data_IF_884033686367
#
_entry.id   IF_884033686367
#
_cell.length_a   1.000
_cell.length_b   1.000
_cell.length_c   1.000
_cell.angle_alpha   90.00
_cell.angle_beta   90.00
_cell.angle_gamma   90.00
#
_symmetry.space_group_name_H-M   'P 1'
#
loop_
_entity.id
_entity.type
_entity.pdbx_description
1 polymer ?
#
# COMPACT_ATOMS: atom_id res chain seq x y z
N UNK A 1 -8.83 4.94 26.71
CA UNK A 1 -9.59 4.68 25.57
C UNK A 1 -8.10 4.79 24.51
N UNK A 2 -6.92 5.27 25.31
CA UNK A 2 -5.83 5.53 23.84
C UNK A 2 -4.68 4.20 24.06
N UNK A 3 -5.05 3.06 25.09
CA UNK A 3 -3.38 1.93 24.80
C UNK A 3 -3.96 1.14 23.23
N UNK A 4 -5.57 1.06 23.27
CA UNK A 4 -6.32 -0.09 22.34
C UNK A 4 -5.39 0.79 20.93
N UNK A 5 -5.82 1.85 20.53
CA UNK A 5 -5.16 2.42 19.23
C UNK A 5 -3.84 2.05 18.77
N UNK A 6 -2.92 2.34 20.11
CA UNK A 6 -1.61 2.02 20.21
C UNK A 6 -0.76 1.05 19.80
N UNK A 7 -1.56 0.06 20.55
CA UNK A 7 -1.60 -1.34 20.34
C UNK A 7 -1.58 -1.90 18.66
N UNK A 8 -2.76 -1.46 18.18
CA UNK A 8 -3.52 -1.86 16.82
C UNK A 8 -2.23 -1.09 15.68
N UNK A 9 -1.29 0.12 15.98
CA UNK A 9 -0.81 1.04 15.65
C UNK A 9 0.48 0.30 15.50
N UNK A 10 1.10 -0.22 16.77
CA UNK A 10 2.43 -1.21 16.48
C UNK A 10 2.27 -1.81 15.93
N UNK A 11 1.30 -2.42 15.65
CA UNK A 11 1.49 -3.96 14.83
C UNK A 11 1.60 -3.69 13.54
N UNK A 12 0.64 -2.48 12.92
CA UNK A 12 1.36 -1.69 11.77
C UNK A 12 2.69 -1.41 12.04
N UNK A 13 3.93 -2.05 11.54
CA UNK A 13 4.91 -1.30 11.86
C UNK A 13 5.39 -0.04 11.14
N UNK A 14 4.84 0.71 11.29
CA UNK A 14 5.01 2.12 10.62
C UNK A 14 6.76 2.76 10.72
N UNK A 15 7.82 2.57 10.99
CA UNK A 15 9.12 2.46 10.72
C UNK A 15 9.80 1.49 9.44
N UNK A 16 8.63 0.67 8.99
CA UNK A 16 8.82 -0.18 7.78
C UNK A 16 8.26 0.56 6.86
N UNK A 17 7.40 0.73 7.13
CA UNK A 17 6.80 1.86 5.74
C UNK A 17 7.24 2.80 5.92
N UNK A 18 7.58 3.61 6.33
CA UNK A 18 8.69 4.91 6.46
C UNK A 18 9.99 4.57 5.56
N UNK A 19 11.05 3.61 5.90
CA UNK A 19 11.59 2.72 5.10
C UNK A 19 11.60 2.46 3.40
N UNK A 20 10.40 2.42 3.06
CA UNK A 20 10.06 1.97 2.07
C UNK A 20 9.66 3.03 0.95
N UNK A 21 9.15 4.22 1.42
CA UNK A 21 8.26 5.48 1.21
C UNK A 21 9.41 6.23 0.28
N UNK A 22 10.97 6.22 0.31
CA UNK A 22 11.78 6.73 -1.05
C UNK A 22 12.21 5.39 -2.06
N UNK A 23 11.43 4.49 -2.37
CA UNK A 23 11.47 3.78 -2.88
C UNK A 23 10.12 4.05 -3.94
N UNK A 24 9.15 4.19 -3.27
CA UNK A 24 7.84 4.11 -3.94
C UNK A 24 8.13 5.88 -4.27
N UNK A 25 8.65 6.49 -4.07
CA UNK A 25 8.93 8.25 -4.46
C UNK A 25 9.28 7.86 -5.94
N UNK A 26 10.62 6.69 -5.72
CA UNK A 26 11.27 7.15 -6.96
C UNK A 26 10.86 6.35 -8.23
N UNK A 27 10.31 5.49 -8.04
CA UNK A 27 9.30 4.47 -9.05
C UNK A 27 8.23 5.51 -9.43
N UNK A 28 7.62 6.23 -8.97
CA UNK A 28 6.41 7.23 -8.73
C UNK A 28 6.96 8.10 -9.62
N UNK A 29 7.95 8.84 -9.65
CA UNK A 29 9.08 10.00 -10.71
C UNK A 29 9.34 9.21 -11.81
N UNK A 30 9.89 8.28 -11.64
CA UNK A 30 10.50 7.31 -13.12
C UNK A 30 9.34 7.30 -13.95
N UNK A 31 8.00 6.56 -13.01
CA UNK A 31 7.15 6.15 -14.04
C UNK A 31 6.72 7.51 -14.79
N UNK A 32 6.56 8.80 -13.78
CA UNK A 32 6.16 10.03 -14.85
C UNK A 32 7.25 10.66 -15.90
N UNK A 33 8.36 10.57 -15.39
CA UNK A 33 9.69 10.73 -16.57
C UNK A 33 9.50 9.80 -17.51
N UNK A 34 9.01 8.41 -17.79
CA UNK A 34 8.89 8.05 -18.47
C UNK A 34 7.86 7.65 -19.76
N UNK A 35 6.37 7.98 -19.07
CA UNK A 35 5.13 8.40 -19.50
C UNK A 35 5.02 9.67 -20.46
N UNK A 36 6.10 10.76 -20.02
CA UNK A 36 6.33 11.87 -20.68
C UNK A 36 6.99 11.70 -21.82
N UNK A 37 7.93 10.49 -21.90
CA UNK A 37 9.36 10.49 -22.76
C UNK A 37 8.03 9.61 -24.08
N UNK A 38 7.29 8.39 -23.47
CA UNK A 38 6.31 8.17 -24.43
C UNK A 38 5.22 9.09 -25.16
N UNK A 39 4.83 9.90 -24.49
CA UNK A 39 3.99 10.98 -25.33
C UNK A 39 4.87 11.58 -25.85
N UNK A 40 6.07 12.56 -26.30
CA UNK A 40 6.76 12.82 -27.22
C UNK A 40 7.28 11.82 -28.38
N UNK A 41 7.34 10.68 -28.42
CA UNK A 41 7.12 9.80 -29.18
C UNK A 41 6.48 9.71 -30.35
N UNK A 42 4.59 9.75 -29.80
CA UNK A 42 3.80 9.77 -30.63
C UNK A 42 3.17 8.42 -30.60
N UNK A 43 3.54 7.32 -29.92
CA UNK A 43 3.16 6.00 -29.60
C UNK A 43 1.63 5.83 -28.81
N UNK A 44 1.35 6.91 -28.25
CA UNK A 44 0.26 6.62 -27.30
C UNK A 44 -1.07 7.83 -27.73
N UNK A 45 -2.08 6.40 -28.42
CA UNK A 45 -3.49 7.58 -28.71
C UNK A 45 -4.12 7.94 -27.19
N UNK A 46 -4.05 9.47 -27.65
CA UNK A 46 -4.14 10.46 -26.81
C UNK A 46 -5.73 10.71 -26.28
N UNK A 47 -6.35 9.92 -26.04
CA UNK A 47 -8.08 9.80 -26.20
C UNK A 47 -8.46 10.09 -24.50
N UNK A 48 -7.56 8.95 -23.59
CA UNK A 48 -8.20 8.78 -22.03
C UNK A 48 -7.22 9.06 -20.99
N UNK A 49 -6.41 9.82 -20.99
CA UNK A 49 -5.02 9.62 -19.99
C UNK A 49 -4.28 11.15 -20.13
N UNK A 50 -4.56 11.98 -19.15
CA UNK A 50 -4.27 13.18 -18.77
C UNK A 50 -2.91 13.08 -18.19
N UNK A 51 -1.45 13.14 -18.95
CA UNK A 51 -0.72 13.19 -17.88
C UNK A 51 0.08 14.59 -18.37
N UNK A 52 0.01 15.75 -17.52
CA UNK A 52 0.92 16.38 -17.44
C UNK A 52 2.85 16.87 -18.36
N UNK A 53 1.97 17.87 -19.21
CA UNK A 53 3.21 18.54 -19.63
C UNK A 53 3.13 19.32 -17.72
N UNK A 54 4.32 19.97 -17.42
CA UNK A 54 4.49 20.86 -16.26
C UNK A 54 4.31 22.07 -17.22
N UNK A 55 3.27 22.36 -17.14
CA UNK A 55 2.77 23.34 -17.49
C UNK A 55 2.01 23.95 -16.77
N UNK A 56 2.47 24.87 -16.38
CA UNK A 56 2.01 25.31 -14.84
C UNK A 56 0.51 25.89 -14.44
N UNK A 57 -0.25 24.87 -14.12
CA UNK A 57 -1.52 24.35 -14.20
C UNK A 57 -2.11 24.07 -12.39
N UNK A 58 -2.66 24.88 -11.71
CA UNK A 58 -2.86 24.51 -10.69
C UNK A 58 -3.68 23.33 -10.01
N UNK A 59 -4.19 22.87 -11.29
CA UNK A 59 -5.19 21.38 -11.80
C UNK A 59 -4.12 20.22 -11.52
N UNK A 60 -3.23 20.06 -12.28
CA UNK A 60 -2.38 19.35 -12.08
C UNK A 60 -1.75 19.10 -11.33
N UNK A 61 -1.26 20.03 -10.16
CA UNK A 61 -0.50 19.63 -9.38
C UNK A 61 -1.77 19.01 -8.41
N UNK A 62 -2.81 19.43 -8.27
CA UNK A 62 -3.70 18.81 -7.46
C UNK A 62 -3.88 16.93 -7.81
N UNK A 63 -4.25 16.66 -9.03
CA UNK A 63 -4.12 15.58 -9.57
C UNK A 63 -2.70 15.01 -9.21
N UNK A 64 -1.22 15.02 -8.90
CA UNK A 64 -0.11 14.73 -9.00
C UNK A 64 -0.08 14.42 -7.42
N UNK A 65 -0.87 15.48 -6.30
CA UNK A 65 -0.64 14.93 -4.82
C UNK A 65 -1.79 14.17 -4.95
N UNK A 66 -2.69 13.82 -5.52
CA UNK A 66 -3.68 13.09 -5.10
C UNK A 66 -3.57 11.64 -5.13
N UNK A 67 -3.17 11.12 -6.38
CA UNK A 67 -2.33 10.14 -6.93
C UNK A 67 -1.47 9.94 -5.81
N UNK A 68 -0.35 10.58 -5.75
CA UNK A 68 0.84 10.44 -4.50
C UNK A 68 -0.05 9.74 -3.08
N UNK A 69 -1.26 10.60 -2.71
CA UNK A 69 -1.89 9.82 -1.57
C UNK A 69 -2.26 8.63 -1.16
N UNK A 70 -2.85 8.70 -2.71
CA UNK A 70 -3.62 6.89 -3.19
C UNK A 70 -2.97 6.19 -3.18
N UNK A 71 -1.46 6.47 -3.55
CA UNK A 71 -0.31 5.57 -4.11
C UNK A 71 0.17 5.14 -2.27
N UNK A 72 0.23 5.93 -1.18
CA UNK A 72 1.02 5.91 -0.26
C UNK A 72 -0.28 4.53 0.71
N UNK A 73 -1.51 4.93 0.21
CA UNK A 73 -2.86 4.37 0.99
C UNK A 73 -2.50 2.77 0.42
N UNK A 74 -2.24 2.62 -1.04
CA UNK A 74 -1.97 1.58 -1.61
C UNK A 74 -0.65 0.72 -0.91
N UNK A 75 0.75 1.22 -0.61
CA UNK A 75 1.68 0.87 -0.14
C UNK A 75 1.49 0.37 1.42
N UNK A 76 0.84 1.27 2.00
CA UNK A 76 0.70 0.95 3.29
C UNK A 76 -0.44 -0.13 3.88
N UNK A 77 -1.54 -0.36 2.90
CA UNK A 77 -2.82 -1.15 3.30
C UNK A 77 -1.95 -2.87 2.46
N UNK A 78 -1.45 -2.92 1.43
CA UNK A 78 -0.55 -4.29 1.05
C UNK A 78 0.46 -4.37 1.69
N UNK A 79 1.26 -3.57 2.67
CA UNK A 79 2.42 -4.31 3.77
C UNK A 79 1.98 -4.66 4.75
N UNK A 80 1.32 -3.99 5.45
CA UNK A 80 0.08 -4.17 6.20
C UNK A 80 -0.67 -5.36 6.77
N UNK A 81 -1.40 -5.64 5.10
CA UNK A 81 -2.45 -7.03 4.72
C UNK A 81 -0.83 -8.45 4.81
N UNK A 82 -0.36 -8.20 4.17
CA UNK A 82 0.87 -8.87 3.83
C UNK A 82 1.79 -9.10 5.68
N UNK A 83 2.27 -8.21 6.00
CA UNK A 83 2.98 -8.41 7.60
C UNK A 83 1.78 -9.37 8.56
N UNK A 84 0.41 -8.91 8.98
CA UNK A 84 -0.55 -9.75 9.32
C UNK A 84 -0.96 -10.94 9.10
N UNK A 85 -0.85 -11.38 7.63
CA UNK A 85 -0.99 -12.30 6.94
C UNK A 85 -0.59 -13.48 7.37
N UNK A 86 1.04 -13.18 7.05
CA UNK A 86 2.30 -13.59 7.44
C UNK A 86 2.25 -14.50 8.86
N UNK A 87 1.88 -13.18 10.46
CA UNK A 87 1.92 -13.93 11.61
C UNK A 87 0.69 -14.41 11.52
N UNK A 88 -0.64 -14.37 10.77
CA UNK A 88 -1.76 -15.34 10.76
C UNK A 88 -1.35 -16.69 10.75
N UNK A 89 -0.67 -16.87 9.37
CA UNK A 89 -0.23 -18.19 9.37
C UNK A 89 0.85 -18.93 9.97
N UNK A 90 1.73 -17.89 10.38
CA UNK A 90 2.59 -18.67 10.91
C UNK A 90 2.60 -18.58 12.28
N UNK A 91 1.02 -18.34 12.85
CA UNK A 91 1.08 -18.72 14.28
C UNK A 91 1.33 -20.07 15.02
N UNK A 92 0.87 -20.78 14.40
CA UNK A 92 1.31 -22.41 15.23
C UNK A 92 2.50 -22.66 15.01
N UNK A 93 3.55 -22.19 14.03
CA UNK A 93 4.90 -22.59 13.87
C UNK A 93 5.49 -21.89 14.68
N UNK A 94 5.28 -20.62 14.93
CA UNK A 94 5.81 -19.42 15.86
C UNK A 94 5.68 -19.81 17.03
N UNK A 95 4.75 -20.64 17.35
CA UNK A 95 4.06 -21.01 19.03
C UNK A 95 5.29 -21.80 19.37
N UNK A 96 5.65 -22.94 18.37
CA UNK A 96 7.22 -23.59 18.83
C UNK A 96 8.41 -23.46 18.94
N UNK A 97 8.78 -22.41 18.38
CA UNK A 97 10.56 -21.55 18.44
C UNK A 97 10.34 -20.44 19.31
N UNK A 98 11.26 -20.80 20.60
CA UNK A 98 11.67 -19.73 21.67
C UNK A 98 11.84 -18.44 21.60
N UNK A 99 12.38 -18.26 20.00
CA UNK A 99 12.70 -16.89 19.77
C UNK A 99 11.47 -16.12 19.03
N UNK A 100 10.02 -16.73 18.62
CA UNK A 100 9.36 -16.17 18.32
C UNK A 100 7.68 -16.14 18.89
N UNK A 101 8.04 -17.34 19.94
CA UNK A 101 6.84 -17.48 20.75
C UNK A 101 6.21 -16.27 21.51
N UNK A 102 7.01 -14.95 21.69
CA UNK A 102 7.02 -13.94 22.32
C UNK A 102 5.88 -12.87 21.40
N UNK A 103 5.87 -13.00 20.15
CA UNK A 103 5.36 -12.23 19.34
C UNK A 103 3.70 -11.92 20.29
N UNK A 104 2.89 -10.77 19.55
CA UNK A 104 1.47 -10.76 19.61
C UNK A 104 -0.14 -11.43 19.39
N UNK A 105 0.66 -12.38 18.30
CA UNK A 105 0.01 -13.63 18.09
C UNK A 105 -0.27 -14.49 18.56
N UNK A 106 1.29 -15.66 18.19
CA UNK A 106 1.31 -16.11 19.30
C UNK A 106 1.25 -16.85 20.57
N UNK A 107 1.52 -15.66 21.52
CA UNK A 107 1.43 -14.89 22.67
C UNK A 107 -0.28 -14.54 23.18
N UNK A 108 -1.22 -14.89 22.12
CA UNK A 108 -2.56 -14.30 22.42
C UNK A 108 -2.99 -13.07 23.22
N UNK A 109 -2.48 -12.23 22.97
CA UNK A 109 -2.29 -10.58 23.18
C UNK A 109 -3.40 -10.39 21.73
N UNK A 110 -3.59 -10.90 20.81
CA UNK A 110 -4.88 -10.34 19.75
C UNK A 110 -5.27 -11.42 19.13
N UNK A 111 -6.35 -11.51 19.20
CA UNK A 111 -7.25 -13.31 18.75
C UNK A 111 -6.92 -13.60 17.06
N UNK A 112 -6.68 -14.70 16.97
CA UNK A 112 -6.56 -14.82 14.98
C UNK A 112 -7.60 -13.98 14.15
N UNK A 113 -8.52 -14.28 14.96
CA UNK A 113 -9.91 -13.69 13.90
C UNK A 113 -9.96 -11.74 13.82
N UNK A 114 -9.45 -11.27 14.59
CA UNK A 114 -9.17 -10.31 14.70
C UNK A 114 -8.09 -9.83 13.70
N UNK A 115 -7.06 -10.79 13.87
CA UNK A 115 -6.08 -9.96 12.50
C UNK A 115 -6.42 -10.35 11.40
N UNK A 116 -7.36 -11.62 11.01
CA UNK A 116 -7.53 -12.00 9.66
C UNK A 116 -8.92 -10.95 9.10
N UNK A 117 -9.68 -9.90 10.26
CA UNK A 117 -10.41 -9.10 10.11
C UNK A 117 -9.69 -8.37 9.29
N UNK A 118 -8.50 -7.70 10.06
CA UNK A 118 -7.63 -6.85 9.92
C UNK A 118 -6.84 -6.90 8.43
N UNK A 119 -6.75 -7.95 8.08
CA UNK A 119 -6.21 -7.99 6.92
C UNK A 119 -7.08 -8.10 5.62
N UNK A 120 -8.37 -8.87 5.80
CA UNK A 120 -9.47 -8.68 4.71
C UNK A 120 -9.63 -6.81 4.54
N UNK A 121 -9.67 -6.23 5.35
CA UNK A 121 -10.40 -4.97 5.57
C UNK A 121 -8.95 -4.58 4.95
N UNK A 122 -7.85 -4.44 4.96
CA UNK A 122 -6.80 -3.50 4.30
C UNK A 122 -6.60 -3.78 3.30
N UNK A 123 -6.84 -5.17 2.31
CA UNK A 123 -7.17 -5.94 1.19
C UNK A 123 -8.31 -5.16 0.40
N UNK A 124 -9.40 -5.00 1.15
CA UNK A 124 -10.53 -4.18 0.61
C UNK A 124 -10.35 -2.89 0.37
N UNK A 125 -9.26 -1.85 1.57
CA UNK A 125 -9.24 -0.86 1.04
C UNK A 125 -8.12 -0.51 0.02
N UNK A 126 -6.73 -1.28 -0.39
CA UNK A 126 -6.05 -2.04 -1.01
C UNK A 126 -7.22 -1.25 -2.69
N UNK A 127 -7.52 -2.94 -2.42
CA UNK A 127 -8.31 -2.91 -4.13
C UNK A 127 -9.21 -1.62 -4.37
N UNK A 128 -10.05 -0.76 -3.45
CA UNK A 128 -10.71 0.42 -3.76
C UNK A 128 -9.72 1.58 -4.21
N UNK A 129 -8.42 1.62 -3.32
CA UNK A 129 -7.64 2.40 -3.74
C UNK A 129 -7.20 1.98 -5.34
N UNK A 130 -6.89 1.27 -5.37
CA UNK A 130 -6.49 0.75 -7.04
C UNK A 130 -7.78 1.03 -7.86
N UNK A 131 -8.59 1.27 -7.88
CA UNK A 131 -10.24 1.97 -8.77
C UNK A 131 -9.61 2.85 -8.98
N UNK A 132 -9.09 4.04 -7.88
CA UNK A 132 -9.24 5.03 -8.46
C UNK A 132 -7.74 6.06 -8.58
N UNK A 133 -7.42 5.09 -8.78
CA UNK A 133 -5.58 5.34 -9.41
C UNK A 133 -5.81 5.14 -10.98
N UNK A 134 -6.09 3.70 -11.67
CA UNK A 134 -6.37 3.12 -12.98
C UNK A 134 -6.63 1.90 -13.02
N UNK A 135 -7.64 1.62 -14.25
CA UNK A 135 -7.96 0.46 -14.31
C UNK A 135 -6.87 -0.88 -14.96
N UNK A 136 -5.53 -0.25 -14.92
CA UNK A 136 -4.54 -1.25 -15.18
C UNK A 136 -4.25 -1.49 -13.59
N UNK A 137 -4.16 -0.39 -12.83
CA UNK A 137 -3.67 -1.09 -11.50
C UNK A 137 -4.52 -2.20 -10.78
N UNK A 138 -5.99 -1.41 -10.97
CA UNK A 138 -7.05 -2.41 -10.40
C UNK A 138 -7.31 -4.15 -11.16
N UNK A 139 -6.73 -3.83 -12.44
CA UNK A 139 -6.54 -5.61 -13.16
C UNK A 139 -5.33 -6.24 -12.33
N UNK A 140 -4.34 -5.75 -12.11
CA UNK A 140 -3.33 -6.19 -10.96
C UNK A 140 -3.36 -6.89 -9.81
N UNK A 141 -4.49 -5.92 -9.39
CA UNK A 141 -4.82 -6.13 -7.64
C UNK A 141 -4.75 -7.38 -6.69
N UNK A 142 -5.42 -7.89 -7.88
CA UNK A 142 -6.29 -9.61 -7.43
C UNK A 142 -4.40 -10.80 -7.37
N UNK A 143 -3.80 -9.92 -8.33
CA UNK A 143 -2.90 -11.10 -8.33
C UNK A 143 -1.66 -10.59 -7.23
N UNK A 144 -1.74 -9.41 -6.94
CA UNK A 144 -0.48 -8.93 -5.71
C UNK A 144 -0.98 -8.94 -3.94
#
# INVERSE_FOLDING_TARGET
>A
MSSKVKNYLSLVKFSHTIFAMPFALIGFVLGMIKFNQELKNGELNSSKFYVISFQHSSWDFMYLLQTFFLVLICMISARSAAMAFNRYLDRSFDAKNPRTAIREIPAGIISANSALRFVILSSVIFVIATFFINTICFALSPVA
#
